data_IF_915770690427
#
_entry.id   IF_915770690427
#
_cell.length_a   1.000
_cell.length_b   1.000
_cell.length_c   1.000
_cell.angle_alpha   90.00
_cell.angle_beta   90.00
_cell.angle_gamma   90.00
#
_symmetry.space_group_name_H-M   'P 1'
#
loop_
_entity.id
_entity.type
_entity.pdbx_description
1 polymer ?
#
# COMPACT_ATOMS: atom_id res chain seq x y z
N UNK A 1 11.12 -8.43 0.68
CA UNK A 1 10.21 -9.76 0.68
C UNK A 1 9.39 -8.73 0.33
N UNK A 2 8.70 -9.05 -1.05
CA UNK A 2 7.62 -8.11 -1.76
C UNK A 2 6.35 -8.06 -1.21
N UNK A 3 6.02 -7.19 -0.93
CA UNK A 3 4.29 -7.21 -0.47
C UNK A 3 2.92 -6.49 -1.41
N UNK A 4 2.37 -7.21 -2.01
CA UNK A 4 1.30 -6.73 -2.79
C UNK A 4 0.11 -6.66 -1.99
N UNK A 5 -1.09 -5.56 -2.62
CA UNK A 5 -1.89 -5.15 -2.11
C UNK A 5 -2.90 -6.03 -2.19
N UNK A 6 -3.65 -6.52 -1.06
CA UNK A 6 -4.64 -7.26 -1.13
C UNK A 6 -6.18 -6.35 -1.09
N UNK A 7 -7.33 -6.98 -1.28
CA UNK A 7 -8.87 -6.14 -1.68
C UNK A 7 -8.58 -5.44 -0.27
N UNK A 8 -8.02 -5.58 1.02
CA UNK A 8 -8.08 -4.98 2.42
C UNK A 8 -7.48 -3.74 2.63
N UNK A 9 -6.20 -3.99 1.62
CA UNK A 9 -5.47 -3.01 1.91
C UNK A 9 -5.88 -1.52 0.71
N UNK A 10 -7.24 -1.83 0.11
CA UNK A 10 -7.52 -0.68 -1.42
C UNK A 10 -8.74 0.13 -0.31
N UNK A 11 -9.02 0.06 0.82
CA UNK A 11 -9.91 1.15 1.75
C UNK A 11 -9.07 2.34 1.80
N UNK A 12 -7.53 2.28 2.17
CA UNK A 12 -6.79 3.04 2.13
C UNK A 12 -5.71 3.86 1.07
N UNK A 13 -5.44 2.64 -0.06
CA UNK A 13 -4.37 2.53 -0.85
C UNK A 13 -4.94 2.83 -2.61
N UNK A 14 -6.22 2.71 -2.16
CA UNK A 14 -6.42 2.10 -3.70
C UNK A 14 -6.64 3.81 -4.58
N UNK A 15 -7.36 3.38 -5.69
CA UNK A 15 -7.83 4.30 -6.46
C UNK A 15 -9.28 5.11 -5.74
N UNK A 16 -9.21 6.23 -6.80
CA UNK A 16 -8.32 7.28 -7.29
C UNK A 16 -7.44 7.73 -6.56
N UNK A 17 -6.22 7.97 -6.77
CA UNK A 17 -5.26 8.59 -6.46
C UNK A 17 -4.93 10.18 -6.52
N UNK A 18 -5.15 10.53 -4.75
CA UNK A 18 -5.34 12.20 -4.50
C UNK A 18 -6.34 12.07 -3.59
N UNK A 19 -7.23 11.02 -3.74
CA UNK A 19 -8.57 11.28 -2.91
C UNK A 19 -8.57 10.65 -1.28
N UNK A 20 -9.29 11.81 -0.07
CA UNK A 20 -8.83 11.27 0.89
C UNK A 20 -9.63 10.35 2.05
N UNK A 21 -8.41 9.45 2.20
CA UNK A 21 -9.13 8.23 2.66
C UNK A 21 -9.25 7.99 4.46
N UNK A 22 -9.87 6.93 4.87
CA UNK A 22 -10.20 7.09 6.04
C UNK A 22 -9.35 7.49 7.74
N UNK A 23 -8.33 7.68 6.96
CA UNK A 23 -7.02 8.37 8.10
C UNK A 23 -6.98 9.94 7.79
N UNK A 24 -7.38 10.06 6.65
CA UNK A 24 -7.34 11.24 6.53
C UNK A 24 -6.02 11.86 5.35
N UNK A 25 -5.50 11.09 4.93
CA UNK A 25 -4.61 11.31 3.74
C UNK A 25 -4.77 10.48 2.33
N UNK A 26 -4.15 11.18 1.43
CA UNK A 26 -4.42 10.80 0.00
C UNK A 26 -3.77 9.59 -0.39
N UNK A 27 -4.99 8.74 -1.02
CA UNK A 27 -4.73 7.49 -1.19
C UNK A 27 -3.54 7.78 -2.76
N UNK A 28 -2.95 6.53 -3.02
CA UNK A 28 -1.46 6.02 -3.77
C UNK A 28 -2.19 5.94 -5.22
N UNK A 29 -3.69 5.18 -5.20
CA UNK A 29 -3.88 4.81 -6.27
C UNK A 29 -3.87 3.45 -6.81
N UNK A 30 -3.75 2.64 -5.76
CA UNK A 30 -2.88 1.46 -6.11
C UNK A 30 -4.09 0.46 -6.61
N UNK A 31 -4.17 -0.60 -6.99
CA UNK A 31 -5.47 -2.12 -7.24
C UNK A 31 -4.78 -3.12 -6.93
N UNK A 32 -5.38 -4.10 -6.57
CA UNK A 32 -5.35 -5.47 -6.01
C UNK A 32 -4.51 -6.33 -7.24
N UNK A 33 -3.16 -6.53 -5.76
CA UNK A 33 -1.82 -7.30 -7.19
C UNK A 33 -1.28 -6.12 -7.40
N UNK A 34 -1.22 -5.23 -7.02
CA UNK A 34 -0.23 -4.21 -7.49
C UNK A 34 1.19 -4.46 -5.91
N UNK A 35 2.73 -3.73 -6.68
CA UNK A 35 3.24 -3.83 -5.40
C UNK A 35 2.84 -2.61 -4.48
N UNK A 36 3.32 -3.00 -3.59
CA UNK A 36 2.87 -2.00 -2.31
C UNK A 36 4.01 -1.50 -1.86
N UNK A 37 4.61 -2.27 -1.66
CA UNK A 37 5.76 -2.25 -0.67
C UNK A 37 7.24 -3.76 -0.35
N UNK A 38 7.91 -3.65 0.39
CA UNK A 38 8.71 -4.20 0.43
C UNK A 38 9.82 -4.48 1.80
N UNK A 39 9.63 -5.66 2.67
CA UNK A 39 10.26 -5.63 4.21
C UNK A 39 11.90 -5.68 3.58
N UNK A 40 12.62 -4.96 4.01
CA UNK A 40 13.81 -5.27 4.18
C UNK A 40 14.63 -5.54 5.50
N UNK A 41 15.39 -7.04 5.62
CA UNK A 41 16.18 -7.45 7.03
C UNK A 41 17.74 -7.18 6.77
N UNK A 42 18.07 -6.58 7.41
CA UNK A 42 19.52 -6.73 7.94
C UNK A 42 20.14 -7.46 9.27
N UNK A 43 20.72 -8.82 9.11
CA UNK A 43 21.19 -9.09 10.47
C UNK A 43 22.58 -8.76 10.13
N UNK A 44 22.64 -8.38 11.60
CA UNK A 44 24.85 -8.28 12.10
C UNK A 44 25.04 -8.50 13.56
N UNK A 45 26.12 -8.78 13.39
CA UNK A 45 27.20 -9.92 14.15
C UNK A 45 26.99 -8.71 15.43
#
# INVERSE_FOLDING_TARGET
>A
IPEYYAASCLTCHGAPKGEVDVTGFPKEGGHEGDLGGAISISLHQ
#
